data_IF_652209933600
#
_entry.id   IF_652209933600
#
_cell.length_a   1.000
_cell.length_b   1.000
_cell.length_c   1.000
_cell.angle_alpha   90.00
_cell.angle_beta   90.00
_cell.angle_gamma   90.00
#
_symmetry.space_group_name_H-M   'P 1'
#
loop_
_entity.id
_entity.type
_entity.pdbx_description
1 polymer ?
#
# COMPACT_ATOMS: atom_id res chain seq x y z
N UNK A 1 8.20 -30.71 -11.56
CA UNK A 1 8.23 -31.09 -10.11
C UNK A 1 7.94 -29.82 -9.11
N UNK A 2 6.65 -29.58 -9.09
CA UNK A 2 5.94 -28.16 -8.43
C UNK A 2 6.34 -28.04 -6.86
N UNK A 3 6.77 -27.52 -6.75
CA UNK A 3 6.95 -26.83 -5.37
C UNK A 3 5.88 -27.08 -4.86
N UNK A 4 5.07 -27.77 -3.74
CA UNK A 4 4.19 -27.27 -3.01
C UNK A 4 3.99 -26.14 -2.00
N UNK A 5 3.15 -25.65 -2.40
CA UNK A 5 2.66 -24.36 -1.05
C UNK A 5 2.84 -24.49 -0.01
N UNK A 6 3.60 -23.63 0.52
CA UNK A 6 3.79 -24.55 1.97
C UNK A 6 2.92 -23.29 3.24
N UNK A 7 3.10 -21.97 2.37
CA UNK A 7 1.88 -20.82 2.87
C UNK A 7 0.51 -20.96 3.17
N UNK A 8 -0.05 -21.38 2.42
CA UNK A 8 -1.38 -21.65 2.79
C UNK A 8 -1.73 -22.49 4.10
N UNK A 9 -1.17 -23.29 4.89
CA UNK A 9 -0.70 -24.12 5.90
C UNK A 9 -0.32 -23.37 7.17
N UNK A 10 0.13 -22.30 6.92
CA UNK A 10 0.27 -21.40 8.27
C UNK A 10 -0.74 -20.57 8.61
N UNK A 11 -1.19 -19.73 7.64
CA UNK A 11 -2.74 -18.88 8.04
C UNK A 11 -3.83 -19.85 8.46
N UNK A 12 -4.25 -20.67 7.76
CA UNK A 12 -5.49 -21.54 8.24
C UNK A 12 -5.08 -22.00 9.49
N UNK A 13 -3.73 -22.60 10.47
CA UNK A 13 -3.33 -22.54 11.61
C UNK A 13 -3.45 -21.08 12.60
N UNK A 14 -2.98 -20.23 12.09
CA UNK A 14 -3.29 -19.03 12.95
C UNK A 14 -4.40 -18.95 12.96
N UNK A 15 -5.82 -18.94 12.22
CA UNK A 15 -6.89 -18.75 11.94
C UNK A 15 -7.71 -19.33 13.06
N UNK A 16 -7.10 -21.00 12.70
CA UNK A 16 -8.06 -21.62 13.58
C UNK A 16 -7.40 -21.66 15.30
N UNK A 17 -6.19 -21.04 15.69
CA UNK A 17 -5.80 -20.72 16.63
C UNK A 17 -6.33 -19.86 17.51
N UNK A 18 -6.45 -18.88 16.93
CA UNK A 18 -7.91 -17.40 17.50
C UNK A 18 -9.00 -18.01 17.76
N UNK A 19 -9.27 -19.17 17.49
CA UNK A 19 -10.74 -19.88 17.57
C UNK A 19 -10.63 -20.50 18.67
N UNK A 20 -9.17 -20.77 19.37
CA UNK A 20 -9.36 -21.36 20.75
C UNK A 20 -8.59 -20.67 21.75
N UNK A 21 -7.78 -19.36 21.71
CA UNK A 21 -7.73 -18.47 22.42
C UNK A 21 -8.81 -17.15 22.36
N UNK A 22 -9.33 -16.69 23.38
CA UNK A 22 -10.04 -15.89 23.97
C UNK A 22 -9.72 -15.04 23.00
N UNK A 23 -10.44 -13.85 22.54
CA UNK A 23 -10.48 -13.19 21.38
C UNK A 23 -9.10 -11.53 21.78
N UNK A 24 -8.78 -11.46 22.93
CA UNK A 24 -8.23 -10.58 23.81
C UNK A 24 -6.75 -10.93 24.19
N UNK A 25 -6.55 -12.31 23.98
CA UNK A 25 -5.41 -12.92 23.95
C UNK A 25 -4.73 -13.37 22.36
N UNK A 26 -5.19 -13.25 21.88
CA UNK A 26 -4.83 -13.37 20.69
C UNK A 26 -4.39 -12.00 19.89
N UNK A 27 -4.49 -10.76 20.26
CA UNK A 27 -4.50 -9.58 19.64
C UNK A 27 -2.52 -9.34 20.29
N UNK A 28 -2.39 -9.73 21.03
CA UNK A 28 -1.23 -9.79 22.24
C UNK A 28 0.25 -10.56 21.03
N UNK A 29 -0.62 -11.33 20.36
CA UNK A 29 0.77 -12.52 19.93
C UNK A 29 1.60 -11.32 19.14
N UNK A 30 2.81 -11.67 19.34
CA UNK A 30 4.37 -11.55 18.40
C UNK A 30 4.15 -12.06 17.20
N UNK A 31 3.96 -11.26 16.00
CA UNK A 31 3.79 -11.63 14.66
C UNK A 31 5.38 -10.86 13.99
N UNK A 32 6.10 -10.24 14.69
CA UNK A 32 7.44 -10.10 14.28
C UNK A 32 8.42 -9.07 14.52
N UNK A 33 9.17 -8.08 14.58
CA UNK A 33 9.55 -7.28 15.06
C UNK A 33 10.33 -5.97 14.36
N UNK A 34 10.37 -4.68 14.70
CA UNK A 34 11.20 -3.75 13.97
C UNK A 34 12.17 -2.79 14.74
N UNK A 35 13.24 -2.37 13.87
CA UNK A 35 14.37 -1.99 14.69
C UNK A 35 14.36 -0.18 14.68
N UNK A 36 13.43 0.08 14.08
CA UNK A 36 12.99 1.21 13.40
C UNK A 36 11.67 1.49 13.26
N UNK A 37 11.28 3.17 14.05
CA UNK A 37 9.55 3.46 13.63
C UNK A 37 9.34 3.24 12.14
N UNK A 38 7.92 2.39 12.14
CA UNK A 38 7.06 2.55 11.09
C UNK A 38 6.51 3.20 10.92
N UNK A 39 6.68 4.12 10.28
CA UNK A 39 5.63 5.46 9.87
C UNK A 39 4.10 5.66 9.25
N UNK A 40 3.08 5.37 9.97
CA UNK A 40 2.06 5.19 9.37
C UNK A 40 0.87 6.43 9.72
N UNK A 41 1.24 7.14 10.59
CA UNK A 41 0.39 8.37 11.71
C UNK A 41 0.07 9.10 10.24
N UNK A 42 -1.30 9.76 10.32
CA UNK A 42 -2.48 10.64 9.37
C UNK A 42 -1.27 11.74 9.16
N UNK A 43 -0.56 12.56 9.77
CA UNK A 43 0.07 13.84 9.68
C UNK A 43 1.35 13.74 8.24
N UNK A 44 2.13 12.08 8.38
CA UNK A 44 3.17 11.68 7.38
C UNK A 44 2.46 11.31 5.88
N UNK A 45 1.46 10.21 6.35
CA UNK A 45 0.93 8.87 5.15
C UNK A 45 -0.03 9.77 4.36
N UNK A 46 -0.42 10.65 4.50
CA UNK A 46 -1.41 11.85 3.77
C UNK A 46 -0.77 12.71 3.01
N UNK A 47 0.85 13.08 3.58
CA UNK A 47 1.07 14.72 2.86
C UNK A 47 2.88 14.27 1.86
N UNK A 48 3.45 12.73 2.95
CA UNK A 48 5.12 12.87 2.34
C UNK A 48 5.06 10.80 1.89
N UNK A 49 5.88 10.28 1.60
CA UNK A 49 6.44 8.96 1.50
C UNK A 49 6.94 8.84 2.83
N UNK A 50 6.13 7.54 3.35
CA UNK A 50 6.72 6.76 4.66
C UNK A 50 7.16 5.24 4.38
N UNK A 51 8.34 4.97 5.29
CA UNK A 51 8.42 4.05 5.28
C UNK A 51 7.59 2.93 5.29
N UNK A 52 6.47 2.60 6.23
CA UNK A 52 5.64 2.03 6.33
C UNK A 52 5.16 1.57 5.26
N UNK A 53 4.76 2.50 4.32
CA UNK A 53 3.77 2.61 3.10
C UNK A 53 4.69 2.35 2.35
N UNK A 54 5.86 2.17 1.77
CA UNK A 54 7.02 1.69 0.97
C UNK A 54 6.54 0.18 1.34
N UNK A 55 6.97 -0.07 2.14
CA UNK A 55 6.81 -1.59 2.55
C UNK A 55 5.33 -2.15 2.36
N UNK A 56 4.46 -1.82 2.68
CA UNK A 56 2.67 -2.37 2.66
C UNK A 56 3.00 -2.15 0.70
N UNK A 57 3.58 -1.27 -0.46
CA UNK A 57 3.44 -1.43 -1.26
C UNK A 57 4.07 -2.23 -1.90
N UNK A 58 5.52 -2.13 -1.56
CA UNK A 58 6.50 -3.44 -2.06
C UNK A 58 5.87 -4.95 -2.00
N UNK A 59 5.21 -4.95 -0.41
CA UNK A 59 4.90 -6.44 -0.80
C UNK A 59 3.66 -6.71 -1.22
N UNK A 60 2.36 -5.41 -1.63
CA UNK A 60 1.56 -5.78 -3.15
C UNK A 60 1.97 -5.89 -4.18
N UNK A 61 3.03 -5.20 -4.47
CA UNK A 61 3.71 -5.45 -5.68
C UNK A 61 4.34 -6.86 -6.07
N UNK A 62 5.09 -6.99 -5.14
CA UNK A 62 5.55 -8.70 -4.72
C UNK A 62 4.95 -10.01 -4.39
N UNK A 63 3.67 -9.86 -4.05
CA UNK A 63 2.58 -10.60 -3.92
C UNK A 63 2.17 -10.87 -5.40
N UNK A 64 1.65 -9.82 -5.85
CA UNK A 64 0.79 -9.92 -7.25
C UNK A 64 1.71 -9.76 -8.64
N UNK A 65 3.12 -9.48 -8.52
CA UNK A 65 3.30 -9.83 -9.20
C UNK A 65 3.52 -8.13 -10.36
N UNK A 66 2.70 -7.16 -9.64
CA UNK A 66 2.56 -6.37 -10.30
C UNK A 66 3.33 -5.29 -10.77
N UNK A 67 3.38 -4.54 -12.03
CA UNK A 67 4.49 -3.77 -12.53
C UNK A 67 4.71 -2.36 -11.51
N UNK A 68 3.25 -2.31 -10.77
CA UNK A 68 3.38 -0.75 -10.32
C UNK A 68 2.12 -1.49 -8.42
N UNK A 69 2.51 -0.81 -7.51
CA UNK A 69 1.41 -0.69 -6.65
C UNK A 69 0.90 0.57 -6.06
N UNK A 70 0.10 0.89 -5.89
CA UNK A 70 -0.34 2.45 -5.37
C UNK A 70 -1.41 2.00 -4.40
N UNK A 71 -1.25 2.43 -3.21
CA UNK A 71 -2.49 2.78 -2.14
C UNK A 71 -3.07 3.94 -1.62
N UNK A 72 -3.60 4.27 -1.19
CA UNK A 72 -4.38 5.55 -0.59
C UNK A 72 -4.15 5.22 0.87
N UNK A 73 -3.34 6.78 1.21
CA UNK A 73 -3.03 7.13 2.65
C UNK A 73 -3.71 7.27 3.72
N UNK A 74 -4.70 7.06 3.49
CA UNK A 74 -5.97 7.19 4.40
C UNK A 74 -6.63 5.35 4.74
N UNK A 75 -6.11 4.56 4.10
CA UNK A 75 -6.17 3.05 4.22
C UNK A 75 -4.84 2.84 5.53
N UNK A 76 -4.24 3.43 5.71
CA UNK A 76 -3.33 3.05 6.63
C UNK A 76 -3.18 4.23 7.59
N UNK A 77 -3.52 3.37 9.03
CA UNK A 77 -4.40 4.29 10.00
C UNK A 77 -3.05 4.16 11.36
N UNK A 78 -2.27 3.16 11.52
CA UNK A 78 -1.15 3.36 12.63
C UNK A 78 0.21 3.44 12.21
N UNK A 79 0.88 3.77 13.18
CA UNK A 79 2.15 3.70 13.27
C UNK A 79 2.99 2.46 14.12
N UNK A 80 4.38 2.03 13.99
CA UNK A 80 4.34 0.97 14.85
C UNK A 80 5.75 1.26 15.37
N UNK A 81 6.20 1.12 16.57
CA UNK A 81 6.80 1.83 17.31
C UNK A 81 8.13 0.82 17.77
N UNK A 82 9.64 0.76 18.11
CA UNK A 82 10.76 0.26 17.91
C UNK A 82 10.34 -0.86 18.72
N UNK A 83 10.15 -1.92 18.46
CA UNK A 83 10.32 -3.44 19.56
C UNK A 83 9.40 -4.29 18.56
N UNK A 84 8.56 -5.25 19.27
CA UNK A 84 7.96 -6.20 18.60
C UNK A 84 6.63 -5.60 18.45
N UNK A 85 6.36 -6.66 17.01
CA UNK A 85 5.04 -6.00 16.40
C UNK A 85 3.73 -7.38 16.99
N UNK A 86 2.80 -6.87 17.11
CA UNK A 86 1.42 -7.56 17.42
C UNK A 86 0.76 -7.66 16.68
N UNK A 87 -0.34 -9.29 16.61
CA UNK A 87 -1.26 -9.06 15.70
C UNK A 87 -2.75 -7.50 15.64
N UNK A 88 -2.49 -7.19 16.95
CA UNK A 88 -3.18 -5.85 17.08
C UNK A 88 -2.65 -4.85 16.30
N UNK A 89 -1.28 -4.27 15.86
CA UNK A 89 -0.40 -3.68 14.99
C UNK A 89 -0.77 -3.85 13.40
N UNK A 90 -0.81 -4.86 13.37
CA UNK A 90 -1.01 -5.52 11.95
C UNK A 90 -2.67 -5.22 11.57
N UNK A 91 -3.61 -4.94 12.49
CA UNK A 91 -5.13 -4.85 12.59
C UNK A 91 -5.47 -3.25 12.53
N UNK A 92 -4.47 -2.57 13.68
CA UNK A 92 -4.97 -1.19 13.70
C UNK A 92 -4.04 -0.39 12.24
N UNK A 93 -3.22 -0.79 11.30
CA UNK A 93 -2.59 -0.25 10.70
C UNK A 93 -3.63 -0.37 9.54
N UNK A 94 -4.68 -1.34 9.12
CA UNK A 94 -5.25 -1.81 8.30
C UNK A 94 -6.58 -2.38 8.74
N UNK A 95 -7.14 -1.69 9.27
CA UNK A 95 -8.63 -2.14 10.19
C UNK A 95 -9.84 -2.36 9.22
N UNK A 96 -9.51 -2.06 7.88
CA UNK A 96 -10.54 -2.25 7.11
C UNK A 96 -10.44 -3.99 5.97
N UNK A 97 -11.49 -4.76 5.98
CA UNK A 97 -11.23 -6.11 5.45
C UNK A 97 -11.18 -5.71 3.65
N UNK A 98 -10.32 -4.70 3.53
CA UNK A 98 -10.30 -4.79 2.49
C UNK A 98 -9.21 -5.80 1.61
N UNK A 99 -9.74 -6.14 0.51
CA UNK A 99 -8.28 -7.12 -0.61
C UNK A 99 -7.66 -6.25 -1.69
N UNK A 100 -6.73 -7.20 -1.73
CA UNK A 100 -5.27 -6.78 -2.35
C UNK A 100 -5.87 -6.90 -3.74
N UNK A 101 -6.01 -5.90 -4.93
CA UNK A 101 -6.78 -6.64 -6.35
C UNK A 101 -5.30 -6.12 -7.41
N UNK A 102 -5.52 -6.50 -8.71
CA UNK A 102 -4.71 -6.01 -9.53
C UNK A 102 -5.95 -5.24 -10.85
N UNK A 103 -5.21 -4.34 -11.68
CA UNK A 103 -5.89 -3.78 -12.45
C UNK A 103 -4.42 -3.06 -13.93
N UNK A 104 -5.61 -3.35 -15.14
CA UNK A 104 -4.72 -2.83 -15.97
C UNK A 104 -4.82 -1.58 -16.41
N UNK A 105 -4.01 -0.26 -16.22
CA UNK A 105 -3.87 1.32 -16.30
C UNK A 105 -2.70 1.28 -17.44
N UNK A 106 -3.97 2.23 -18.38
CA UNK A 106 -3.23 2.89 -19.42
C UNK A 106 -2.23 3.83 -18.57
N UNK A 107 -1.17 4.34 -18.86
CA UNK A 107 -0.26 5.60 -18.23
C UNK A 107 -0.95 7.02 -18.45
N UNK A 108 -1.75 7.02 -19.13
CA UNK A 108 -3.08 8.35 -18.94
C UNK A 108 -3.62 8.10 -17.13
N UNK A 109 -4.28 6.84 -16.99
CA UNK A 109 -5.01 6.22 -15.70
C UNK A 109 -4.24 6.64 -14.93
N UNK A 110 -3.10 6.41 -14.83
CA UNK A 110 -2.05 6.37 -13.61
C UNK A 110 -1.61 7.77 -13.25
N UNK A 111 -1.38 8.08 -14.50
CA UNK A 111 -1.33 10.14 -14.37
C UNK A 111 -2.79 10.72 -13.60
N UNK A 112 -3.26 10.70 -14.11
CA UNK A 112 -4.94 10.93 -13.39
C UNK A 112 -4.83 10.53 -12.07
N UNK A 113 -4.57 9.40 -11.47
CA UNK A 113 -5.07 8.82 -10.54
C UNK A 113 -3.75 10.03 -9.57
N UNK A 114 -2.65 9.83 -9.99
CA UNK A 114 -1.17 10.47 -8.70
C UNK A 114 -2.05 11.87 -8.82
N UNK A 115 -2.36 12.65 -9.81
CA UNK A 115 -3.20 14.26 -9.75
C UNK A 115 -4.42 14.35 -8.69
N UNK A 116 -5.15 13.03 -8.80
CA UNK A 116 -6.42 13.02 -7.88
C UNK A 116 -5.70 12.42 -6.46
N UNK A 117 -4.64 11.85 -6.14
CA UNK A 117 -4.25 12.06 -4.76
C UNK A 117 -3.21 12.94 -4.19
N UNK A 118 -2.78 13.71 -4.74
CA UNK A 118 -2.17 14.95 -4.79
C UNK A 118 -3.12 16.56 -4.53
N UNK A 119 -4.42 16.17 -4.82
CA UNK A 119 -5.13 17.40 -5.39
C UNK A 119 -5.93 18.17 -3.91
N UNK A 120 -5.66 17.35 -2.87
CA UNK A 120 -5.96 18.07 -1.55
C UNK A 120 -4.81 18.05 -0.89
N UNK A 121 -3.75 18.24 -1.42
CA UNK A 121 -2.39 18.84 -0.45
C UNK A 121 -2.69 20.10 -0.56
N UNK A 122 -2.20 20.99 1.03
CA UNK A 122 -1.32 20.20 2.00
C UNK A 122 -2.42 19.39 2.86
N UNK A 123 -3.59 19.23 2.63
CA UNK A 123 -4.51 18.65 3.51
C UNK A 123 -4.49 17.53 3.68
N UNK A 124 -4.24 16.86 5.32
CA UNK A 124 -4.14 15.28 5.47
C UNK A 124 -5.55 14.72 5.05
N UNK A 125 -5.52 15.04 3.83
CA UNK A 125 -6.53 13.97 2.80
C UNK A 125 -6.65 12.83 2.62
N UNK A 126 -7.76 11.46 2.36
CA UNK A 126 -7.21 9.97 2.55
C UNK A 126 -6.36 9.48 1.46
N UNK A 127 -7.00 10.54 0.24
CA UNK A 127 -6.84 9.80 -1.08
C UNK A 127 -5.08 10.00 -1.33
N UNK A 128 -4.04 10.71 -0.95
CA UNK A 128 -2.67 10.97 -0.85
C UNK A 128 -2.02 9.30 -1.12
N UNK A 129 -1.48 9.25 -2.30
CA UNK A 129 -1.29 8.03 -2.90
C UNK A 129 0.43 7.53 -1.87
N UNK A 130 0.46 6.47 -1.52
CA UNK A 130 1.76 6.11 -1.22
C UNK A 130 2.03 4.52 -2.46
N UNK A 131 3.58 4.80 -2.97
CA UNK A 131 3.87 4.11 -4.28
C UNK A 131 5.01 2.59 -4.03
N UNK A 132 4.91 2.18 -4.99
CA UNK A 132 6.28 1.07 -5.63
C UNK A 132 5.93 1.20 -6.80
N UNK A 133 7.45 0.40 -6.98
CA UNK A 133 7.58 0.26 -8.65
C UNK A 133 7.70 1.74 -9.83
N UNK A 134 7.33 2.94 -9.13
CA UNK A 134 7.46 4.09 -9.83
C UNK A 134 8.07 5.05 -8.64
N UNK A 135 8.36 6.29 -9.09
CA UNK A 135 9.35 7.53 -8.84
C UNK A 135 7.40 8.83 -9.49
N UNK A 136 7.43 9.76 -8.65
CA UNK A 136 6.74 10.95 -8.85
C UNK A 136 7.21 12.15 -8.07
N UNK A 137 7.32 13.66 -9.01
CA UNK A 137 7.34 14.29 -8.47
C UNK A 137 5.96 15.21 -8.73
N UNK A 138 5.38 16.32 -7.61
CA UNK A 138 4.70 17.24 -7.66
C UNK A 138 4.76 18.87 -7.23
N UNK A 139 4.15 19.33 -7.75
CA UNK A 139 4.79 21.03 -7.41
C UNK A 139 3.17 21.20 -7.29
N UNK A 140 3.16 21.90 -5.62
CA UNK A 140 1.88 22.09 -4.82
C UNK A 140 1.48 23.51 -5.02
N UNK A 141 2.55 24.36 -6.15
CA UNK A 141 2.01 25.50 -6.15
C UNK A 141 1.31 25.87 -7.48
N UNK A 142 1.17 24.51 -8.47
CA UNK A 142 0.15 24.47 -9.25
C UNK A 142 -1.05 24.40 -8.96
N UNK A 143 -2.29 24.51 -9.88
CA UNK A 143 -3.56 24.07 -9.71
C UNK A 143 -3.98 22.47 -9.40
N UNK A 144 -5.11 22.63 -8.92
CA UNK A 144 -5.37 20.89 -9.02
C UNK A 144 -5.72 20.55 -10.19
N UNK A 145 -4.89 19.03 -10.43
CA UNK A 145 -5.15 18.15 -11.76
C UNK A 145 -3.78 18.88 -13.10
N UNK A 146 -2.96 19.52 -12.42
CA UNK A 146 -1.71 19.88 -13.33
C UNK A 146 -0.83 19.70 -12.21
N UNK A 147 -1.14 18.99 -10.97
CA UNK A 147 0.55 19.85 -9.97
C UNK A 147 1.73 18.14 -10.12
N UNK A 148 1.15 17.00 -10.48
CA UNK A 148 2.20 16.10 -10.90
C UNK A 148 3.34 16.25 -12.06
N UNK A 149 4.37 16.85 -12.00
CA UNK A 149 5.43 17.11 -12.85
C UNK A 149 6.68 16.38 -13.88
N UNK A 150 6.13 14.97 -12.71
CA UNK A 150 6.96 13.65 -13.79
C UNK A 150 6.53 12.63 -12.83
N UNK A 151 6.49 11.61 -13.88
CA UNK A 151 6.42 10.01 -12.90
C UNK A 151 7.17 9.49 -14.06
N UNK A 152 8.57 8.55 -13.30
CA UNK A 152 9.06 7.39 -13.88
C UNK A 152 8.81 6.15 -13.32
N UNK A 153 8.89 5.36 -14.34
CA UNK A 153 8.87 3.81 -14.21
C UNK A 153 10.10 3.23 -14.80
N UNK A 154 10.72 2.25 -14.25
CA UNK A 154 11.79 1.65 -14.69
C UNK A 154 12.81 2.84 -14.60
N UNK A 155 12.90 3.88 -14.15
CA UNK A 155 14.26 4.66 -14.22
C UNK A 155 13.77 5.63 -16.11
N UNK A 156 13.11 5.47 -16.39
CA UNK A 156 12.27 6.29 -17.48
C UNK A 156 10.82 7.08 -17.48
N UNK A 157 10.78 7.54 -18.34
CA UNK A 157 9.39 8.67 -18.23
C UNK A 157 8.44 7.61 -18.74
N UNK A 158 6.96 7.86 -17.96
CA UNK A 158 6.16 7.46 -18.11
C UNK A 158 5.60 7.36 -19.21
N UNK A 159 5.17 6.17 -20.19
CA UNK A 159 4.46 6.18 -21.11
C UNK A 159 3.48 6.03 -21.18
N UNK A 160 2.48 7.01 -21.48
CA UNK A 160 1.23 7.82 -21.43
C UNK A 160 0.09 6.56 -22.04
N UNK A 161 0.69 5.98 -23.59
CA UNK A 161 -0.10 5.30 -23.78
C UNK A 161 0.18 3.48 -23.95
N UNK A 162 1.04 3.58 -23.04
CA UNK A 162 1.68 1.83 -22.33
C UNK A 162 0.52 1.69 -21.46
N UNK A 163 0.19 0.48 -21.21
CA UNK A 163 -0.59 -0.23 -20.00
C UNK A 163 0.83 -0.43 -19.24
N UNK A 164 -0.04 -0.71 -17.76
CA UNK A 164 0.76 -1.09 -16.70
C UNK A 164 -0.34 -1.82 -15.68
N UNK A 165 0.23 -3.24 -15.19
CA UNK A 165 -0.72 -3.86 -13.69
C UNK A 165 -0.14 -3.21 -12.59
N UNK A 166 -0.87 -2.57 -12.08
CA UNK A 166 -1.22 -2.07 -11.22
C UNK A 166 -2.00 -2.97 -9.85
N UNK A 167 -1.47 -3.04 -8.74
CA UNK A 167 -1.68 -3.41 -7.80
C UNK A 167 -2.76 -2.46 -6.63
N UNK A 168 -3.38 -2.17 -6.41
CA UNK A 168 -4.25 -1.59 -5.32
C UNK A 168 -5.02 -2.12 -4.51
N UNK A 169 -6.00 -1.65 -3.84
CA UNK A 169 -6.90 -2.16 -2.24
C UNK A 169 -8.20 -1.90 -3.30
N UNK A 170 -9.23 -2.71 -3.36
CA UNK A 170 -10.77 -2.98 -3.83
C UNK A 170 -11.73 -1.55 -3.11
N UNK A 171 -10.93 -0.94 -1.76
CA UNK A 171 -11.63 0.39 -2.42
C UNK A 171 -11.83 1.10 -2.62
N UNK A 172 -10.29 1.52 -3.50
CA UNK A 172 -10.00 2.26 -4.47
C UNK A 172 -10.20 1.80 -5.76
N UNK A 173 -9.79 0.23 -6.31
CA UNK A 173 -10.45 -0.48 -7.43
C UNK A 173 -12.05 0.16 -7.44
N UNK A 174 -12.62 0.44 -6.73
CA UNK A 174 -14.43 0.68 -6.81
C UNK A 174 -14.72 1.88 -6.87
N UNK A 175 -13.68 3.34 -7.07
CA UNK A 175 -13.79 4.49 -7.11
C UNK A 175 -13.76 4.98 -5.60
N UNK A 176 -13.53 4.71 -4.55
CA UNK A 176 -13.67 4.97 -3.55
C UNK A 176 -12.41 6.65 -3.15
N UNK A 177 -12.17 7.30 -2.47
CA UNK A 177 -11.22 8.37 -2.48
C UNK A 177 -11.50 9.39 -4.04
N UNK A 178 -12.64 9.23 -4.64
CA UNK A 178 -12.35 9.92 -6.45
C UNK A 178 -11.92 9.31 -7.07
N UNK A 179 -11.48 8.03 -7.05
CA UNK A 179 -10.57 7.55 -7.87
C UNK A 179 -11.28 6.58 -9.22
N UNK A 180 -12.23 7.36 -9.67
CA UNK A 180 -12.95 7.19 -10.39
C UNK A 180 -12.31 5.99 -11.93
N UNK A 181 -10.80 6.50 -12.35
CA UNK A 181 -10.67 5.91 -13.32
C UNK A 181 -10.01 4.94 -13.15
N UNK A 182 -9.50 4.45 -11.64
CA UNK A 182 -9.73 3.09 -11.28
C UNK A 182 -10.88 2.25 -11.33
N UNK A 183 -12.15 2.89 -11.03
CA UNK A 183 -13.32 1.93 -10.92
C UNK A 183 -13.66 1.42 -12.66
N UNK A 184 -13.17 3.02 -13.52
CA UNK A 184 -13.49 2.62 -15.28
C UNK A 184 -12.43 1.14 -15.35
N UNK A 185 -11.27 1.13 -15.11
CA UNK A 185 -10.06 -0.03 -15.35
C UNK A 185 -10.75 -1.25 -14.98
N UNK A 186 -11.27 -1.59 -13.83
CA UNK A 186 -12.30 -2.32 -13.68
C UNK A 186 -10.89 -3.45 -13.30
N UNK A 187 -11.50 -4.98 -12.26
CA UNK A 187 -10.64 -5.67 -11.18
C UNK A 187 -10.01 -6.77 -12.37
N UNK A 188 -8.55 -7.12 -12.51
CA UNK A 188 -7.99 -8.06 -13.15
C UNK A 188 -8.13 -9.46 -12.67
N UNK A 189 -7.76 -9.61 -11.27
CA UNK A 189 -7.31 -10.27 -10.51
C UNK A 189 -7.55 -9.50 -8.66
N UNK A 190 -8.56 -10.52 -7.87
CA UNK A 190 -8.57 -10.07 -6.70
C UNK A 190 -7.42 -11.62 -6.04
N UNK A 191 -6.75 -10.61 -4.48
CA UNK A 191 -5.87 -11.75 -4.27
C UNK A 191 -6.54 -11.98 -2.74
N UNK A 192 -5.80 -11.90 -1.47
CA UNK A 192 -6.08 -12.22 -0.10
C UNK A 192 -5.83 -10.74 0.29
N UNK A 193 -6.70 -10.30 1.68
CA UNK A 193 -7.01 -9.56 2.47
C UNK A 193 -5.62 -9.06 2.94
N UNK A 194 -5.37 -7.60 2.95
CA UNK A 194 -4.28 -6.71 3.10
C UNK A 194 -3.66 -6.81 3.93
N UNK A 195 -4.59 -6.92 5.37
CA UNK A 195 -4.41 -7.16 6.54
C UNK A 195 -3.77 -8.63 6.82
N UNK A 196 -4.14 -9.50 5.83
CA UNK A 196 -3.25 -11.16 6.24
C UNK A 196 -1.91 -11.03 5.46
N UNK A 197 -2.14 -10.16 3.93
CA UNK A 197 -0.87 -9.94 3.36
C UNK A 197 0.39 -9.23 4.00
N UNK A 198 -0.04 -8.47 5.11
CA UNK A 198 0.85 -7.34 5.86
C UNK A 198 1.28 -8.29 7.21
N UNK A 199 0.62 -9.05 7.92
CA UNK A 199 0.67 -10.31 8.85
C UNK A 199 1.72 -11.10 8.25
N UNK A 200 1.58 -12.01 7.22
CA UNK A 200 2.51 -12.83 6.96
C UNK A 200 3.81 -12.31 6.36
N UNK A 201 3.71 -10.56 5.82
CA UNK A 201 4.95 -9.90 5.66
C UNK A 201 5.54 -9.86 6.45
N UNK A 202 5.09 -9.36 8.14
CA UNK A 202 5.64 -9.07 9.14
C UNK A 202 6.82 -11.01 9.49
N UNK A 203 5.85 -11.49 9.72
CA UNK A 203 6.46 -13.21 9.93
C UNK A 203 7.56 -13.27 9.19
N UNK A 204 7.60 -13.28 7.98
CA UNK A 204 8.56 -13.68 7.18
C UNK A 204 9.59 -12.79 6.95
N UNK A 205 9.69 -11.47 7.30
CA UNK A 205 10.55 -10.36 6.96
C UNK A 205 11.06 -9.66 8.39
N UNK A 206 11.12 -10.13 9.32
CA UNK A 206 11.53 -9.54 10.89
C UNK A 206 12.95 -10.25 10.79
N UNK A 207 13.54 -8.64 11.68
CA UNK A 207 12.97 -7.68 11.88
C UNK A 207 12.98 -6.78 10.21
N UNK A 208 11.60 -6.19 10.15
CA UNK A 208 11.52 -5.45 9.21
C UNK A 208 11.71 -4.14 9.55
N UNK A 209 12.94 -3.68 8.45
CA UNK A 209 13.49 -2.27 8.26
C UNK A 209 13.27 -1.30 6.71
N UNK A 210 11.77 -0.88 6.77
CA UNK A 210 11.94 -0.54 5.47
C UNK A 210 12.08 0.74 5.27
N UNK A 211 12.53 1.72 4.53
CA UNK A 211 13.37 2.91 3.96
C UNK A 211 12.36 3.98 3.22
N UNK A 212 11.99 4.98 3.18
CA UNK A 212 12.43 6.42 2.73
C UNK A 212 13.02 6.12 1.62
N UNK A 213 13.34 5.61 0.08
CA UNK A 213 13.85 6.14 -0.85
C UNK A 213 13.60 7.01 -2.58
N UNK A 214 12.55 7.90 -1.67
CA UNK A 214 12.55 9.20 -2.73
C UNK A 214 11.46 8.77 -3.50
N UNK A 215 10.54 7.97 -3.68
CA UNK A 215 9.33 7.74 -4.77
C UNK A 215 8.21 8.48 -4.82
N UNK A 216 8.70 9.33 -3.69
CA UNK A 216 7.56 10.72 -3.77
C UNK A 216 8.29 12.10 -3.40
N UNK A 217 8.21 13.02 -4.58
CA UNK A 217 9.39 14.45 -4.52
C UNK A 217 8.25 15.45 -4.64
N UNK A 218 8.06 15.99 -3.67
CA UNK A 218 7.17 18.09 -3.33
C UNK A 218 8.36 18.84 -4.16
N UNK A 219 7.88 19.37 -4.97
CA UNK A 219 8.85 20.39 -5.76
C UNK A 219 8.59 21.98 -4.87
N UNK A 220 9.79 22.65 -4.76
CA UNK A 220 9.04 24.36 -4.13
C UNK A 220 8.94 24.88 -5.85
#
# INVERSE_FOLDING_TARGET
>A
MRKRNLGIIVVALVLAFVFTVGQAQALDTEIGETEILLVGAREHVRTNETNLANMITDMMRDLTGADIAITNGGGIRDSVDVGPITLEDALDIHPFENVIVTQELTGEQLWAALENGVSQFPEHDGRFLQVSGIRFAFDPAEPSGERVQWVHFDGEDLDMDATYVVATNDFMASGGDEFDMLEEAGVLEEFVALDEALIDHFQENSPVQPRVTGRITILE
#
